data_IF_906127325087
#
_entry.id   IF_906127325087
#
_cell.length_a   1.000
_cell.length_b   1.000
_cell.length_c   1.000
_cell.angle_alpha   90.00
_cell.angle_beta   90.00
_cell.angle_gamma   90.00
#
_symmetry.space_group_name_H-M   'P 1'
#
loop_
_entity.id
_entity.type
_entity.pdbx_description
1 polymer ?
#
# COMPACT_ATOMS: atom_id res chain seq x y z
N UNK A 1 -37.91 28.38 6.65
CA UNK A 1 -36.40 28.39 5.64
C UNK A 1 -35.99 26.75 6.73
N UNK A 2 -35.46 26.11 5.50
CA UNK A 2 -35.19 24.81 6.21
C UNK A 2 -34.11 24.64 6.58
N UNK A 3 -33.06 25.35 7.79
CA UNK A 3 -31.48 25.31 7.46
C UNK A 3 -30.82 23.49 7.12
N UNK A 4 -30.29 23.46 6.06
CA UNK A 4 -30.04 22.11 5.91
C UNK A 4 -28.52 22.05 6.63
N UNK A 5 -29.05 21.26 7.28
CA UNK A 5 -27.99 20.90 8.26
C UNK A 5 -26.79 19.88 7.38
N UNK A 6 -25.67 20.70 7.41
CA UNK A 6 -24.27 20.12 6.88
C UNK A 6 -24.13 19.02 7.40
N UNK A 7 -24.32 17.80 7.10
CA UNK A 7 -23.78 16.52 7.72
C UNK A 7 -22.40 16.43 7.37
N UNK A 8 -21.53 17.32 8.51
CA UNK A 8 -20.27 17.16 8.51
C UNK A 8 -20.08 15.06 9.02
N UNK A 9 -20.32 14.55 7.41
CA UNK A 9 -19.34 13.41 7.62
C UNK A 9 -18.09 13.27 8.37
N UNK A 10 -18.07 13.07 9.35
CA UNK A 10 -16.83 12.68 10.34
C UNK A 10 -15.72 11.94 9.64
N UNK A 11 -14.93 12.16 9.33
CA UNK A 11 -13.44 12.18 8.93
C UNK A 11 -13.51 10.69 10.05
N UNK A 12 -14.09 9.60 9.85
CA UNK A 12 -13.77 8.44 10.38
C UNK A 12 -12.59 7.65 9.87
N UNK A 13 -11.20 8.04 10.63
CA UNK A 13 -10.09 7.34 10.51
C UNK A 13 -10.50 5.73 9.75
N UNK A 14 -10.32 5.31 8.63
CA UNK A 14 -10.20 4.01 8.40
C UNK A 14 -9.66 3.21 9.52
N UNK A 15 -10.64 1.81 10.12
CA UNK A 15 -9.78 0.74 10.60
C UNK A 15 -8.58 0.31 9.68
N UNK A 16 -7.80 0.57 9.72
CA UNK A 16 -6.22 0.40 9.30
C UNK A 16 -5.46 -0.46 10.22
N UNK A 17 -4.67 -1.28 10.10
CA UNK A 17 -3.15 -1.55 10.79
C UNK A 17 -2.31 -0.65 11.33
N UNK A 18 -2.10 -0.59 12.65
CA UNK A 18 -1.20 -0.10 13.40
C UNK A 18 0.01 0.76 13.01
N UNK A 19 0.71 -0.10 11.98
CA UNK A 19 1.62 0.44 10.79
C UNK A 19 1.19 1.12 9.91
N UNK A 20 0.32 1.61 9.52
CA UNK A 20 -0.63 2.53 8.58
C UNK A 20 -1.10 3.30 9.56
N UNK A 21 -1.18 4.02 10.94
CA UNK A 21 -1.61 4.57 11.11
C UNK A 21 -1.46 6.23 10.77
N UNK A 22 -2.01 6.95 9.91
CA UNK A 22 -1.17 7.81 9.24
C UNK A 22 -1.15 7.85 7.84
N UNK A 23 -1.11 6.41 7.65
CA UNK A 23 -1.66 7.12 5.88
C UNK A 23 -2.72 7.50 5.69
N UNK A 24 -3.00 8.54 4.63
CA UNK A 24 -3.47 9.10 3.68
C UNK A 24 -3.85 8.95 2.49
N UNK A 25 -4.53 8.20 2.02
CA UNK A 25 -4.73 7.50 0.51
C UNK A 25 -5.93 8.71 0.01
N UNK A 26 -6.11 9.57 -1.26
CA UNK A 26 -7.05 10.19 -1.49
C UNK A 26 -7.14 9.94 -3.37
N UNK A 27 -8.18 9.67 -4.03
CA UNK A 27 -8.33 9.45 -5.29
C UNK A 27 -9.15 10.97 -6.03
N UNK A 28 -8.22 11.56 -7.18
CA UNK A 28 -8.31 12.37 -7.47
C UNK A 28 -9.20 12.15 -8.44
N UNK A 29 -10.23 13.09 -9.19
CA UNK A 29 -11.26 13.14 -10.08
C UNK A 29 -10.84 12.22 -10.93
N UNK A 30 -9.52 12.33 -11.19
CA UNK A 30 -8.80 11.65 -13.08
C UNK A 30 -8.30 10.75 -12.41
N UNK A 31 -8.69 9.90 -11.16
CA UNK A 31 -8.10 8.39 -10.56
C UNK A 31 -6.83 8.04 -10.42
N UNK A 32 -6.29 8.89 -10.02
CA UNK A 32 -4.77 9.15 -9.80
C UNK A 32 -4.96 9.31 -7.71
N UNK A 33 -3.94 8.52 -7.52
CA UNK A 33 -3.71 7.83 -6.08
C UNK A 33 -2.72 8.85 -5.36
N UNK A 34 -3.20 9.82 -4.59
CA UNK A 34 -2.45 10.69 -4.01
C UNK A 34 -2.12 10.06 -2.19
N UNK A 35 -1.28 9.47 -2.06
CA UNK A 35 -0.73 9.15 -0.75
C UNK A 35 0.43 10.01 -0.04
N UNK A 36 0.19 10.06 1.16
CA UNK A 36 1.04 11.60 2.24
C UNK A 36 2.26 10.30 2.44
N UNK A 37 2.54 8.84 1.97
CA UNK A 37 3.56 8.13 2.72
C UNK A 37 4.44 8.17 1.30
N UNK A 38 6.02 7.89 1.86
CA UNK A 38 6.77 7.34 0.24
C UNK A 38 6.61 6.28 -0.31
N UNK A 39 6.91 6.27 -1.40
CA UNK A 39 6.95 5.13 -2.68
C UNK A 39 7.53 4.43 -1.80
N UNK A 40 8.65 4.18 -1.40
CA UNK A 40 9.92 3.46 -1.01
C UNK A 40 9.17 2.08 0.22
N UNK A 41 8.20 3.29 1.62
CA UNK A 41 7.73 2.78 2.66
C UNK A 41 6.38 1.56 1.55
N UNK A 42 5.88 2.11 0.52
CA UNK A 42 4.52 1.43 0.21
C UNK A 42 4.89 0.11 -0.07
N UNK A 43 6.06 0.20 -1.13
CA UNK A 43 6.56 -1.02 -1.79
C UNK A 43 7.16 -2.23 -0.83
N UNK A 44 8.08 -1.29 0.04
CA UNK A 44 8.74 -2.71 1.34
C UNK A 44 7.32 -2.93 2.12
N UNK A 45 6.47 -2.09 2.27
CA UNK A 45 5.18 -3.03 2.93
C UNK A 45 4.56 -4.20 1.84
N UNK A 46 4.70 -3.71 0.96
CA UNK A 46 3.88 -4.49 0.00
C UNK A 46 4.58 -5.88 -0.41
N UNK A 47 6.20 -5.49 -0.66
CA UNK A 47 6.80 -7.09 -1.12
C UNK A 47 7.06 -7.75 0.56
N UNK A 48 6.49 -7.26 1.63
CA UNK A 48 6.91 -7.89 2.50
C UNK A 48 5.07 -9.12 2.91
N UNK A 49 4.77 -8.16 2.42
CA UNK A 49 2.85 -8.83 3.25
C UNK A 49 2.37 -8.97 1.68
N UNK A 50 2.43 -9.08 0.66
CA UNK A 50 1.83 -9.42 -0.73
C UNK A 50 2.67 -9.75 -1.85
N UNK A 51 2.14 -10.98 -2.27
CA UNK A 51 2.62 -11.68 -3.15
C UNK A 51 2.96 -11.03 -4.45
N UNK A 52 3.85 -10.76 -5.34
CA UNK A 52 4.19 -10.04 -6.57
C UNK A 52 3.79 -10.84 -7.48
N UNK A 53 2.27 -10.95 -7.75
CA UNK A 53 1.55 -11.51 -9.23
C UNK A 53 2.07 -11.42 -10.13
N UNK A 54 3.23 -10.42 -10.68
CA UNK A 54 4.05 -10.34 -12.03
C UNK A 54 5.34 -11.57 -11.85
N UNK A 55 5.86 -11.84 -10.67
CA UNK A 55 6.53 -12.25 -10.42
C UNK A 55 6.41 -14.05 -10.63
N UNK A 56 4.91 -14.64 -10.19
CA UNK A 56 4.51 -15.96 -10.03
C UNK A 56 4.73 -16.66 -11.24
N UNK A 57 4.96 -16.17 -12.72
CA UNK A 57 4.90 -17.51 -13.38
C UNK A 57 6.88 -17.03 -14.01
N UNK A 58 7.53 -16.67 -13.47
CA UNK A 58 8.93 -16.66 -13.40
C UNK A 58 9.50 -17.67 -12.94
N UNK A 59 9.73 -19.31 -13.46
CA UNK A 59 10.13 -20.24 -13.37
C UNK A 59 11.63 -20.35 -13.01
N UNK A 60 12.43 -18.58 -13.09
CA UNK A 60 14.10 -18.47 -12.69
C UNK A 60 13.82 -18.03 -11.61
N UNK A 61 12.90 -17.71 -10.49
CA UNK A 61 13.17 -16.91 -9.40
C UNK A 61 13.47 -17.89 -8.29
N UNK A 62 13.17 -18.69 -8.20
CA UNK A 62 13.96 -19.99 -7.05
C UNK A 62 15.15 -20.01 -7.08
N UNK A 63 15.78 -20.01 -8.38
CA UNK A 63 16.94 -19.87 -8.98
C UNK A 63 17.88 -19.14 -8.68
N UNK A 64 17.37 -17.66 -8.87
CA UNK A 64 18.22 -16.33 -8.44
C UNK A 64 17.84 -16.03 -6.96
N UNK A 65 16.93 -16.43 -5.90
CA UNK A 65 16.79 -16.44 -4.47
C UNK A 65 17.81 -17.22 -4.12
N UNK A 66 18.27 -18.51 -4.36
CA UNK A 66 18.67 -19.43 -3.94
C UNK A 66 20.19 -19.14 -4.01
N UNK A 67 20.86 -18.97 -5.18
CA UNK A 67 22.20 -17.63 -5.40
C UNK A 67 22.26 -16.87 -4.21
N UNK A 68 21.38 -16.00 -3.96
CA UNK A 68 21.32 -14.75 -3.86
C UNK A 68 22.13 -15.10 -2.24
N UNK A 69 21.27 -16.37 -1.58
CA UNK A 69 21.34 -16.99 0.13
C UNK A 69 22.67 -17.78 -0.04
N UNK A 70 23.70 -18.07 -1.30
CA UNK A 70 24.69 -18.88 -0.92
C UNK A 70 25.72 -17.73 -0.78
N UNK A 71 25.51 -16.82 -1.67
CA UNK A 71 26.36 -15.51 -1.74
C UNK A 71 26.61 -14.71 -0.57
N UNK A 72 25.18 -14.86 0.27
CA UNK A 72 25.69 -14.23 1.88
C UNK A 72 26.26 -15.24 3.06
N UNK A 73 26.42 -15.96 2.88
CA UNK A 73 26.98 -17.14 3.76
C UNK A 73 28.20 -17.35 3.73
#
# INVERSE_FOLDING_TARGET
>A
MARKKESKQKDQKPKVNKELEGMEIKIDSFGEIRNSLSIDKINEFLNKNVDDKKLRDRDDLDEIKNRESDEEE
#
